data_IF_950295965675
#
_entry.id   IF_950295965675
#
_cell.length_a   1.000
_cell.length_b   1.000
_cell.length_c   1.000
_cell.angle_alpha   90.00
_cell.angle_beta   90.00
_cell.angle_gamma   90.00
#
_symmetry.space_group_name_H-M   'P 1'
#
loop_
_entity.id
_entity.type
_entity.pdbx_description
1 polymer ?
#
# COMPACT_ATOMS: atom_id res chain seq x y z
N UNK A 1 24.28 10.69 1.70
CA UNK A 1 23.77 9.92 -0.11
C UNK A 1 22.07 9.66 0.59
N UNK A 2 21.06 10.34 -0.34
CA UNK A 2 19.92 10.00 -0.42
C UNK A 2 18.92 8.62 -1.31
N UNK A 3 19.08 7.80 -0.57
CA UNK A 3 18.85 6.03 -1.09
C UNK A 3 17.03 6.29 -1.75
N UNK A 4 16.82 6.40 -2.98
CA UNK A 4 15.34 6.72 -3.44
C UNK A 4 14.76 5.17 -2.86
N UNK A 5 13.58 6.23 -2.34
CA UNK A 5 12.26 5.00 -1.46
C UNK A 5 12.10 3.91 -2.63
N UNK A 6 12.18 2.85 -2.03
CA UNK A 6 11.20 1.58 -2.83
C UNK A 6 10.39 1.05 -2.08
N UNK A 7 8.97 1.40 -2.36
CA UNK A 7 8.17 1.16 -1.73
C UNK A 7 7.63 -0.26 -1.10
N UNK A 8 8.16 -0.80 -2.03
CA UNK A 8 7.89 -2.91 -2.31
C UNK A 8 8.91 -3.04 -1.49
N UNK A 9 9.91 -3.04 -1.37
CA UNK A 9 11.73 -3.73 -0.80
C UNK A 9 11.04 -3.23 0.63
N UNK A 10 10.36 -1.90 1.12
CA UNK A 10 10.57 -1.79 2.57
C UNK A 10 10.03 -2.51 3.41
N UNK A 11 11.24 -2.88 4.77
CA UNK A 11 10.64 -3.76 5.47
C UNK A 11 9.41 -3.45 6.88
N UNK A 12 8.42 -4.19 6.42
CA UNK A 12 7.20 -3.80 7.09
C UNK A 12 7.71 -4.47 8.69
N UNK A 13 8.78 -4.82 9.08
CA UNK A 13 9.09 -4.90 10.82
C UNK A 13 9.99 -4.10 11.16
N UNK A 14 9.60 -3.94 12.70
CA UNK A 14 10.44 -2.78 13.02
C UNK A 14 10.26 -1.60 12.90
N UNK A 15 10.96 -0.87 13.11
CA UNK A 15 11.20 0.68 12.87
C UNK A 15 12.19 1.04 11.89
N UNK A 16 10.99 1.97 10.86
CA UNK A 16 11.56 2.74 9.35
C UNK A 16 11.16 4.19 8.96
N UNK A 17 12.83 4.51 8.81
CA UNK A 17 12.38 6.16 8.52
C UNK A 17 12.50 6.19 7.05
N UNK A 18 11.49 7.28 6.83
CA UNK A 18 11.36 7.39 5.56
C UNK A 18 11.14 9.15 5.75
N UNK A 19 12.51 9.42 4.90
CA UNK A 19 12.76 10.72 4.81
C UNK A 19 11.93 11.30 2.96
N UNK A 20 10.99 12.04 3.27
CA UNK A 20 10.73 12.70 1.62
C UNK A 20 10.49 14.45 2.25
N UNK A 21 10.79 14.80 0.88
CA UNK A 21 10.84 16.35 0.85
C UNK A 21 8.91 16.85 0.36
N UNK A 22 8.78 18.28 0.07
CA UNK A 22 7.48 18.18 -0.18
C UNK A 22 7.21 18.06 -2.00
N UNK A 23 6.32 17.13 -2.06
CA UNK A 23 5.65 16.84 -3.45
C UNK A 23 6.17 15.48 -3.79
N UNK A 24 6.92 14.79 -3.09
CA UNK A 24 7.65 13.07 -2.84
C UNK A 24 7.11 12.38 -3.47
N UNK A 25 5.58 12.01 -3.26
CA UNK A 25 4.34 11.32 -2.99
C UNK A 25 4.32 10.86 -1.83
N UNK A 26 4.66 11.16 -0.52
CA UNK A 26 5.06 11.15 0.62
C UNK A 26 3.45 10.30 1.21
N UNK A 27 2.32 10.66 0.77
CA UNK A 27 0.70 10.14 1.16
C UNK A 27 0.61 9.23 0.53
N UNK A 28 0.64 8.92 -1.20
CA UNK A 28 1.19 8.01 -1.88
C UNK A 28 1.73 6.86 -1.23
N UNK A 29 2.64 6.77 -1.12
CA UNK A 29 3.84 5.81 -0.11
C UNK A 29 2.64 5.46 1.04
N UNK A 30 2.28 5.63 1.78
CA UNK A 30 2.12 5.43 2.99
C UNK A 30 0.63 4.95 2.69
N UNK A 31 -0.09 5.97 1.69
CA UNK A 31 -1.27 4.55 1.03
C UNK A 31 -1.08 2.86 0.43
N UNK A 32 0.42 3.05 -0.03
CA UNK A 32 0.97 1.89 -0.52
C UNK A 32 1.26 1.40 0.34
N UNK A 33 1.73 1.53 1.26
CA UNK A 33 2.59 0.37 2.75
C UNK A 33 1.11 -0.01 3.11
N UNK A 34 -0.17 0.61 3.46
CA UNK A 34 -1.45 -0.01 4.04
C UNK A 34 -2.03 -1.33 3.04
N UNK A 35 -2.12 -0.94 2.15
CA UNK A 35 -2.00 -2.15 1.22
C UNK A 35 -1.27 -3.70 1.03
N UNK A 36 0.04 -3.13 1.44
CA UNK A 36 1.01 -3.68 1.10
C UNK A 36 0.65 -4.86 2.58
N UNK A 37 0.24 -4.43 3.87
CA UNK A 37 0.10 -4.94 5.16
C UNK A 37 -1.24 -5.53 5.25
N UNK A 38 -2.02 -5.36 4.40
CA UNK A 38 -3.71 -5.54 4.33
C UNK A 38 -3.09 -7.01 3.34
N UNK A 39 -2.10 -6.95 2.44
CA UNK A 39 -1.98 -8.24 1.42
C UNK A 39 -1.10 -9.40 2.00
N UNK A 40 -0.29 -8.26 2.93
CA UNK A 40 1.08 -9.68 3.58
C UNK A 40 2.00 -9.45 2.10
N UNK A 41 1.89 -7.66 1.60
CA UNK A 41 2.68 -8.31 -0.04
C UNK A 41 4.07 -7.83 0.81
N UNK A 42 5.56 -8.74 -0.07
CA UNK A 42 6.53 -8.18 -0.31
C UNK A 42 7.51 -8.98 0.19
N UNK A 43 7.57 -10.89 0.60
CA UNK A 43 7.78 -11.96 0.59
C UNK A 43 8.67 -11.54 2.37
N UNK A 44 10.16 -11.55 2.55
CA UNK A 44 10.47 -11.28 3.39
C UNK A 44 10.45 -10.37 3.99
N UNK A 45 10.18 -9.05 3.35
CA UNK A 45 9.96 -7.75 3.28
C UNK A 45 8.36 -7.73 4.38
N UNK A 46 7.62 -8.73 4.13
CA UNK A 46 6.00 -8.54 4.64
C UNK A 46 6.12 -8.94 6.10
N UNK A 47 5.00 -7.94 6.52
CA UNK A 47 4.25 -8.39 8.18
C UNK A 47 4.63 -9.33 8.15
N UNK A 48 3.94 -10.08 9.27
CA UNK A 48 4.04 -11.33 9.68
C UNK A 48 2.76 -12.40 9.31
N UNK A 49 1.92 -11.26 9.01
CA UNK A 49 0.49 -12.20 9.26
C UNK A 49 -0.31 -11.05 8.37
N UNK A 50 -1.48 -11.23 7.21
CA UNK A 50 -2.26 -9.89 6.74
C UNK A 50 -2.77 -8.96 7.90
N UNK A 51 -3.08 -8.52 7.84
CA UNK A 51 -3.53 -7.05 8.68
C UNK A 51 -4.54 -6.50 8.61
N UNK A 52 -5.87 -6.53 9.37
CA UNK A 52 -7.44 -5.53 8.96
C UNK A 52 -7.08 -3.93 9.72
N UNK A 53 -8.14 -3.60 9.20
CA UNK A 53 -7.84 -1.85 9.09
C UNK A 53 -7.82 -1.47 10.77
N UNK A 54 -8.98 -2.18 11.47
CA UNK A 54 -8.30 -2.05 12.89
C UNK A 54 -6.99 -2.09 13.89
N UNK A 55 -6.14 -3.27 12.79
CA UNK A 55 -5.21 -3.59 13.49
C UNK A 55 -3.93 -2.28 13.01
N UNK A 56 -3.97 -1.36 12.04
CA UNK A 56 -3.25 -0.82 11.46
C UNK A 56 -3.48 0.90 12.23
N UNK A 57 -2.61 1.58 13.34
CA UNK A 57 -2.36 2.79 13.49
C UNK A 57 -2.09 3.87 12.44
N UNK A 58 -2.32 4.45 11.98
CA UNK A 58 -2.17 5.87 11.18
C UNK A 58 -2.56 7.03 11.82
N UNK A 59 -1.31 8.24 12.05
CA UNK A 59 -1.13 9.16 12.79
C UNK A 59 -0.74 10.37 11.63
N UNK A 60 -1.23 11.49 12.10
CA UNK A 60 -0.74 12.45 11.28
C UNK A 60 -1.00 14.05 12.39
N UNK A 61 -0.59 15.22 11.68
CA UNK A 61 -0.45 16.27 12.56
C UNK A 61 -1.85 17.24 13.07
N UNK A 62 -2.64 16.91 12.04
CA UNK A 62 -3.89 17.75 12.31
C UNK A 62 -4.87 16.64 11.79
N UNK A 63 -6.22 17.04 12.16
CA UNK A 63 -7.67 16.34 11.94
C UNK A 63 -7.64 16.19 10.28
N UNK A 64 -7.49 17.54 9.76
CA UNK A 64 -7.76 17.81 8.26
C UNK A 64 -6.94 16.30 7.63
N UNK A 65 -5.51 16.87 8.13
CA UNK A 65 -4.52 15.70 7.43
C UNK A 65 -5.11 14.31 7.73
N UNK A 66 -5.83 13.99 9.06
CA UNK A 66 -6.20 12.83 9.32
C UNK A 66 -7.06 12.27 8.12
N UNK A 67 -7.81 13.15 8.13
CA UNK A 67 -9.25 12.85 7.01
C UNK A 67 -9.14 12.73 5.61
N UNK A 68 -8.01 13.68 5.32
CA UNK A 68 -7.47 13.47 3.79
C UNK A 68 -6.53 12.19 3.77
N UNK A 69 -5.52 11.83 4.55
CA UNK A 69 -4.94 10.75 4.78
C UNK A 69 -5.83 9.27 4.47
N UNK A 70 -6.99 9.16 5.13
CA UNK A 70 -8.24 8.05 5.28
C UNK A 70 -8.84 7.94 4.52
N UNK A 71 -9.38 9.33 3.69
CA UNK A 71 -10.29 9.12 2.29
C UNK A 71 -9.08 8.46 1.11
N UNK A 72 -7.65 9.12 1.06
CA UNK A 72 -6.52 8.59 -0.10
C UNK A 72 -6.36 6.99 0.72
N UNK A 73 -6.22 6.27 1.62
CA UNK A 73 -6.08 5.31 1.83
C UNK A 73 -7.04 4.50 1.07
N UNK A 74 -8.37 4.66 1.41
CA UNK A 74 -9.95 3.88 1.23
C UNK A 74 -9.77 4.26 -0.37
N UNK A 75 -9.63 5.31 -1.24
CA UNK A 75 -9.48 5.00 -2.43
C UNK A 75 -8.91 4.01 -3.14
N UNK A 76 -7.33 4.02 -2.40
CA UNK A 76 -6.09 3.36 -2.95
C UNK A 76 -6.52 1.86 -2.49
N UNK A 77 -7.11 1.38 -1.69
CA UNK A 77 -7.62 0.00 -1.54
C UNK A 77 -8.92 -0.24 -2.82
N UNK A 78 -9.57 0.37 -2.73
CA UNK A 78 -10.45 0.31 -3.63
C UNK A 78 -10.29 0.37 -5.16
N UNK A 79 -8.75 0.85 -5.72
CA UNK A 79 -8.37 1.08 -6.97
C UNK A 79 -7.55 -0.23 -6.92
N UNK A 80 -6.49 -1.01 -5.51
CA UNK A 80 -6.06 -1.82 -5.88
C UNK A 80 -7.18 -3.55 -6.15
N UNK A 81 -8.06 -3.08 -5.26
CA UNK A 81 -9.13 -4.08 -5.32
C UNK A 81 -9.71 -4.05 -6.94
N UNK A 82 -9.94 -3.07 -7.46
CA UNK A 82 -10.48 -2.97 -8.95
C UNK A 82 -9.48 -3.58 -9.62
N UNK A 83 -7.91 -3.27 -9.80
CA UNK A 83 -7.11 -3.65 -10.76
C UNK A 83 -6.88 -5.38 -10.16
N UNK A 84 -7.01 -5.99 -9.32
CA UNK A 84 -7.14 -7.60 -8.68
C UNK A 84 -8.42 -8.24 -9.88
N UNK A 85 -9.51 -7.53 -9.77
CA UNK A 85 -10.99 -8.25 -10.57
C UNK A 85 -10.67 -7.63 -12.22
N UNK A 86 -10.09 -7.25 -12.51
CA UNK A 86 -10.43 -6.30 -14.03
C UNK A 86 -8.81 -6.28 -14.47
N UNK A 87 -8.81 -6.90 -16.04
CA UNK A 87 -7.50 -6.55 -16.47
C UNK A 87 -7.26 -5.55 -17.25
N UNK A 88 -7.13 -3.78 -17.35
CA UNK A 88 -7.28 -3.13 -17.47
C UNK A 88 -6.06 -2.20 -17.42
N UNK A 89 -5.02 -1.79 -18.82
CA UNK A 89 -3.70 -1.00 -18.64
C UNK A 89 -3.87 0.23 -18.45
N UNK A 90 -5.60 0.90 -17.68
CA UNK A 90 -5.75 2.20 -17.21
C UNK A 90 -5.26 2.29 -15.97
N UNK A 91 -5.03 0.87 -15.59
CA UNK A 91 -4.77 1.10 -13.82
C UNK A 91 -3.44 2.06 -13.41
N UNK A 92 -2.92 2.28 -12.15
CA UNK A 92 -1.51 2.75 -11.89
C UNK A 92 -0.96 1.40 -11.83
N UNK A 93 0.55 2.16 -12.30
CA UNK A 93 1.42 1.46 -12.75
C UNK A 93 2.15 0.17 -11.29
N UNK A 94 1.79 0.91 -10.48
CA UNK A 94 2.25 0.37 -8.98
C UNK A 94 1.52 -0.71 -9.09
N UNK A 95 -0.07 -0.42 -8.94
CA UNK A 95 -1.00 -1.12 -8.74
C UNK A 95 -0.87 -2.89 -9.65
N UNK A 96 -0.17 -2.39 -10.92
CA UNK A 96 0.12 -4.09 -12.02
C UNK A 96 1.32 -4.22 -11.35
N UNK A 97 1.67 -3.71 -11.47
CA UNK A 97 3.31 -4.32 -10.20
C UNK A 97 2.81 -5.04 -9.59
N UNK A 98 2.19 -4.40 -8.18
CA UNK A 98 1.54 -4.94 -7.32
C UNK A 98 0.97 -6.39 -8.06
N UNK A 99 -0.19 -6.56 -8.57
CA UNK A 99 -0.99 -7.45 -9.26
C UNK A 99 0.29 -8.79 -9.79
N UNK A 100 1.10 -8.43 -10.10
CA UNK A 100 2.13 -9.20 -11.02
C UNK A 100 2.92 -10.31 -9.81
N UNK A 101 3.10 -9.40 -8.74
CA UNK A 101 3.42 -10.48 -8.07
C UNK A 101 2.60 -11.35 -7.29
N UNK A 102 1.51 -11.64 -7.52
CA UNK A 102 0.71 -12.89 -6.80
C UNK A 102 0.32 -13.18 -8.21
N UNK A 103 0.22 -14.59 -8.35
CA UNK A 103 -0.71 -15.65 -9.17
C UNK A 103 -1.71 -15.28 -9.42
N UNK A 104 -2.56 -15.71 -10.37
CA UNK A 104 -3.85 -15.30 -11.29
C UNK A 104 -4.43 -15.61 -9.82
N UNK A 105 -4.52 -17.16 -9.84
CA UNK A 105 -5.34 -18.11 -8.78
C UNK A 105 -5.94 -17.32 -6.93
N UNK A 106 -4.83 -16.16 -6.97
CA UNK A 106 -4.75 -15.05 -6.02
C UNK A 106 -5.32 -14.20 -6.16
N UNK A 107 -5.87 -13.43 -7.61
CA UNK A 107 -6.61 -12.11 -7.53
C UNK A 107 -8.07 -12.11 -7.21
N UNK A 108 -8.84 -12.81 -6.75
CA UNK A 108 -10.43 -12.57 -6.35
C UNK A 108 -9.83 -12.66 -4.95
N UNK A 109 -8.85 -13.74 -4.08
CA UNK A 109 -8.64 -13.25 -3.15
C UNK A 109 -8.04 -12.20 -2.56
N UNK A 110 -7.31 -11.74 -3.34
CA UNK A 110 -6.53 -9.60 -2.69
C UNK A 110 -7.59 -8.83 -3.21
N UNK A 111 -8.31 -9.16 -3.83
CA UNK A 111 -9.35 -7.91 -4.27
C UNK A 111 -10.43 -8.21 -3.20
N UNK A 112 -10.96 -9.80 -2.70
CA UNK A 112 -11.86 -9.19 -1.53
C UNK A 112 -11.28 -8.94 -0.02
N UNK A 113 -10.38 -9.05 0.25
CA UNK A 113 -9.13 -8.81 1.16
C UNK A 113 -9.01 -6.85 1.03
N UNK A 114 -9.53 -6.52 0.12
CA UNK A 114 -9.12 -5.21 0.11
C UNK A 114 -10.49 -4.21 0.27
#
# INVERSE_FOLDING_TARGET
MSTALQPFSLPLRGSSLIEASAGTGKTYTIALLYVRLILQHGKEQAFHRALTPDEILVVTFTDAATQELRDRIRARLSAAARCFLNDSPDHDTSLLALREDYPESDWLRCAQQL
#
